data_IF_126767429656
#
_entry.id   IF_126767429656
#
_cell.length_a   1.000
_cell.length_b   1.000
_cell.length_c   1.000
_cell.angle_alpha   90.00
_cell.angle_beta   90.00
_cell.angle_gamma   90.00
#
_symmetry.space_group_name_H-M   'P 1'
#
loop_
_entity.id
_entity.type
_entity.pdbx_description
1 polymer ?
#
# COMPACT_ATOMS: atom_id res chain seq x y z
N UNK A 1 15.94 19.85 14.89
CA UNK A 1 16.08 19.75 13.47
C UNK A 1 16.34 18.32 13.09
N UNK A 2 17.47 18.02 13.48
CA UNK A 2 17.68 16.10 12.96
C UNK A 2 16.89 15.46 12.74
N UNK A 3 16.09 14.90 13.88
CA UNK A 3 14.85 14.60 14.33
C UNK A 3 13.79 14.38 13.08
N UNK A 4 13.40 15.69 12.58
CA UNK A 4 12.31 15.56 11.86
C UNK A 4 12.70 14.98 10.58
N UNK A 5 14.01 14.92 10.17
CA UNK A 5 14.79 13.86 9.16
C UNK A 5 15.39 12.53 9.41
N UNK A 6 14.95 12.18 10.40
CA UNK A 6 14.99 10.62 10.90
C UNK A 6 14.44 9.53 10.10
N UNK A 7 12.66 10.29 10.46
CA UNK A 7 11.77 9.31 10.08
C UNK A 7 10.30 10.11 9.27
N UNK A 8 9.66 9.74 8.60
CA UNK A 8 8.50 10.37 8.04
C UNK A 8 7.58 10.07 9.00
N UNK A 9 7.45 9.74 10.36
CA UNK A 9 6.55 9.42 11.35
C UNK A 9 6.37 10.79 11.72
N UNK A 10 7.72 11.15 11.89
CA UNK A 10 8.30 12.17 13.25
C UNK A 10 7.59 13.67 12.63
N UNK A 11 7.77 13.64 11.11
CA UNK A 11 7.39 14.66 9.82
C UNK A 11 5.64 15.03 10.06
N UNK A 12 5.11 13.99 10.66
CA UNK A 12 3.68 13.56 10.33
C UNK A 12 2.97 14.36 12.10
N UNK A 13 4.02 14.13 13.14
CA UNK A 13 3.40 14.31 14.46
C UNK A 13 4.91 14.70 15.05
N UNK A 14 4.23 16.24 14.40
CA UNK A 14 5.63 16.98 15.01
C UNK A 14 5.24 17.29 16.62
N UNK A 15 4.28 17.41 17.01
CA UNK A 15 3.67 17.74 18.23
C UNK A 15 3.67 16.58 19.18
N UNK A 16 3.94 15.46 18.69
CA UNK A 16 4.31 14.11 19.60
C UNK A 16 5.99 13.54 19.31
N UNK A 17 6.65 14.26 19.01
CA UNK A 17 8.38 13.38 18.97
C UNK A 17 8.66 13.35 20.07
N UNK A 18 8.04 13.74 21.03
CA UNK A 18 8.48 13.86 22.43
C UNK A 18 7.83 12.61 23.10
N UNK A 19 6.95 11.96 22.76
CA UNK A 19 6.33 10.81 23.57
C UNK A 19 6.16 9.62 22.60
N UNK A 20 7.51 8.48 22.21
CA UNK A 20 7.72 7.70 21.78
C UNK A 20 6.56 6.49 21.82
N UNK A 21 5.84 6.42 23.01
CA UNK A 21 4.49 5.78 23.05
C UNK A 21 3.08 6.18 22.25
N UNK A 22 3.74 6.94 21.76
CA UNK A 22 2.03 7.87 20.96
C UNK A 22 2.41 7.35 19.65
N UNK A 23 3.71 7.91 19.08
CA UNK A 23 3.88 7.72 17.87
C UNK A 23 3.88 6.56 17.64
N UNK A 24 4.55 5.65 18.81
CA UNK A 24 5.05 3.69 18.11
C UNK A 24 3.95 3.34 18.65
N UNK A 25 3.06 3.47 19.27
CA UNK A 25 1.85 2.15 20.09
C UNK A 25 0.71 3.12 19.54
N UNK A 26 0.67 4.14 19.37
CA UNK A 26 -1.14 4.80 19.34
C UNK A 26 -1.42 4.95 17.30
N UNK A 27 -0.46 5.80 16.91
CA UNK A 27 -1.25 5.91 15.62
C UNK A 27 0.11 5.97 14.34
N UNK A 28 0.81 5.09 14.81
CA UNK A 28 1.92 4.58 13.83
C UNK A 28 1.24 3.04 13.18
N UNK A 29 1.36 3.10 12.03
CA UNK A 29 0.63 1.60 11.79
C UNK A 29 1.79 0.69 10.96
N UNK A 30 3.06 1.54 10.94
CA UNK A 30 4.18 0.04 10.18
C UNK A 30 5.62 0.21 11.09
N UNK A 31 6.20 -0.45 10.91
CA UNK A 31 7.45 -0.60 11.56
C UNK A 31 8.28 0.72 11.96
N UNK A 32 8.73 0.72 12.73
CA UNK A 32 9.82 1.95 13.37
C UNK A 32 10.68 2.10 12.95
N UNK A 33 11.34 0.81 12.13
CA UNK A 33 13.06 0.88 11.83
C UNK A 33 13.03 1.50 10.44
N UNK A 34 13.89 2.00 9.88
CA UNK A 34 14.64 3.21 9.59
C UNK A 34 14.13 4.45 9.09
N UNK A 35 13.96 5.22 8.08
CA UNK A 35 13.62 6.22 7.29
C UNK A 35 12.81 5.54 6.19
N UNK A 36 11.65 6.53 6.37
CA UNK A 36 10.56 6.59 5.42
C UNK A 36 10.54 7.43 4.39
N UNK A 37 10.32 6.46 3.44
CA UNK A 37 10.59 7.49 1.63
C UNK A 37 8.97 7.23 0.93
N UNK A 38 8.69 7.78 0.49
CA UNK A 38 7.14 7.93 -0.25
C UNK A 38 7.44 8.36 -1.62
N UNK A 39 6.42 7.55 -2.31
CA UNK A 39 6.04 8.11 -3.77
C UNK A 39 5.96 9.38 -3.88
N UNK A 40 5.74 10.70 -4.56
CA UNK A 40 6.05 12.18 -5.01
C UNK A 40 5.15 12.40 -6.19
N UNK A 41 5.85 12.43 -6.80
CA UNK A 41 5.35 12.81 -8.03
C UNK A 41 6.14 12.17 -9.73
N UNK A 42 5.22 11.91 -10.67
CA UNK A 42 5.51 11.00 -12.31
C UNK A 42 6.64 11.86 -12.57
N UNK A 43 7.78 11.83 -13.21
CA UNK A 43 8.64 12.08 -13.68
C UNK A 43 8.36 11.85 -15.06
N UNK A 44 8.05 10.39 -15.14
CA UNK A 44 8.04 9.70 -17.02
C UNK A 44 7.18 8.58 -16.76
N UNK A 45 6.59 8.29 -17.75
CA UNK A 45 5.68 6.55 -17.48
C UNK A 45 5.79 6.64 -19.58
N UNK A 46 5.84 5.23 -19.71
CA UNK A 46 5.28 4.03 -20.65
C UNK A 46 4.77 3.26 -20.49
N UNK A 47 3.63 3.55 -21.51
CA UNK A 47 2.68 2.55 -21.90
C UNK A 47 3.24 1.05 -22.24
N UNK A 48 2.74 -0.12 -21.84
CA UNK A 48 3.17 -1.18 -22.11
C UNK A 48 1.60 -2.15 -22.38
N UNK A 49 2.35 -3.19 -22.90
CA UNK A 49 1.46 -4.27 -23.01
C UNK A 49 0.55 -4.61 -21.70
N UNK A 50 -0.79 -4.09 -21.80
CA UNK A 50 -2.05 -4.63 -20.81
C UNK A 50 -1.44 -3.50 -19.14
N UNK A 51 -0.99 -2.84 -19.77
CA UNK A 51 -0.65 -1.59 -18.91
C UNK A 51 0.45 -0.04 -18.55
N UNK A 52 0.78 0.00 -17.72
CA UNK A 52 1.93 0.59 -17.69
C UNK A 52 3.13 1.03 -16.53
N UNK A 53 4.03 1.57 -16.85
CA UNK A 53 5.43 1.52 -16.10
C UNK A 53 5.92 3.23 -15.85
N UNK A 54 5.66 3.57 -14.79
CA UNK A 54 5.94 5.05 -14.22
C UNK A 54 7.90 5.03 -13.48
N UNK A 55 7.81 6.19 -14.00
CA UNK A 55 9.49 6.58 -13.28
C UNK A 55 8.78 7.86 -12.27
N UNK A 56 9.01 7.51 -10.94
CA UNK A 56 8.72 8.35 -9.94
C UNK A 56 9.63 8.81 -9.07
N UNK A 57 9.72 10.46 -8.60
CA UNK A 57 10.25 10.48 -7.66
C UNK A 57 10.18 10.42 -6.68
N UNK A 58 10.78 10.13 -5.72
CA UNK A 58 10.13 10.28 -3.97
C UNK A 58 10.42 11.68 -3.60
N UNK A 59 9.77 11.45 -2.19
CA UNK A 59 9.43 12.48 -1.16
C UNK A 59 11.36 12.91 -0.79
N UNK A 60 11.93 12.44 -0.74
CA UNK A 60 13.42 12.13 -0.24
C UNK A 60 14.46 12.60 -1.38
N UNK A 61 14.03 13.05 -2.29
CA UNK A 61 14.68 12.50 -3.95
C UNK A 61 15.28 11.55 -4.57
N UNK A 62 15.14 9.82 -4.13
CA UNK A 62 15.52 8.93 -4.44
C UNK A 62 13.99 8.84 -5.66
N UNK A 63 14.25 7.63 -6.04
CA UNK A 63 13.70 7.29 -7.51
C UNK A 63 13.06 5.87 -7.46
N UNK A 64 12.04 6.09 -7.17
CA UNK A 64 10.97 4.29 -7.90
C UNK A 64 10.43 4.31 -9.28
N UNK A 65 10.22 2.96 -9.26
CA UNK A 65 9.67 2.44 -10.80
C UNK A 65 8.09 2.16 -10.18
N UNK A 66 6.97 2.44 -10.70
CA UNK A 66 5.95 1.78 -10.21
C UNK A 66 5.47 0.92 -11.89
N UNK A 67 5.06 0.05 -11.57
CA UNK A 67 4.40 -0.41 -12.87
C UNK A 67 3.25 -1.25 -12.60
N UNK A 68 2.18 -0.81 -13.47
CA UNK A 68 0.39 -1.50 -12.84
C UNK A 68 0.45 -2.35 -14.36
N UNK A 69 -0.07 -3.45 -14.22
CA UNK A 69 -0.87 -4.80 -15.32
C UNK A 69 -1.96 -4.92 -15.18
N UNK A 70 -2.83 -4.51 -15.93
CA UNK A 70 -4.38 -5.79 -15.83
C UNK A 70 -3.83 -7.05 -16.07
N UNK A 71 -4.49 -7.92 -15.24
CA UNK A 71 -4.56 -9.49 -15.41
C UNK A 71 -6.33 -9.92 -15.66
N UNK A 72 -7.09 -8.98 -15.71
CA UNK A 72 -8.48 -9.35 -16.63
C UNK A 72 -8.63 -8.01 -16.32
N UNK A 73 -10.38 -7.83 -16.80
CA UNK A 73 -10.88 -6.81 -17.48
C UNK A 73 -10.83 -5.63 -16.13
N UNK A 74 -10.90 -6.67 -14.61
CA UNK A 74 -11.68 -6.23 -13.41
C UNK A 74 -10.66 -6.12 -12.67
N UNK A 75 -9.23 -6.82 -12.95
CA UNK A 75 -8.35 -6.82 -11.80
C UNK A 75 -6.92 -6.35 -12.08
N UNK A 76 -6.23 -5.85 -11.44
CA UNK A 76 -4.46 -5.22 -11.55
C UNK A 76 -3.36 -6.01 -10.75
N UNK A 77 -2.54 -5.85 -11.52
CA UNK A 77 -1.39 -5.98 -10.70
C UNK A 77 -0.48 -4.39 -10.26
N UNK A 78 -0.52 -4.34 -8.89
CA UNK A 78 0.70 -3.29 -8.43
C UNK A 78 1.74 -3.60 -7.90
N UNK A 79 3.17 -2.85 -8.71
CA UNK A 79 4.26 -3.23 -8.27
C UNK A 79 5.19 -1.54 -7.92
N UNK A 80 5.52 -1.95 -6.54
CA UNK A 80 6.27 -0.17 -6.63
C UNK A 80 7.85 -1.24 -6.38
N UNK A 81 9.05 -0.84 -7.18
CA UNK A 81 10.60 -1.18 -6.74
C UNK A 81 11.30 0.64 -6.49
N UNK A 82 11.51 0.57 -5.30
CA UNK A 82 12.70 1.32 -4.87
C UNK A 82 13.64 1.29 -5.61
N UNK A 83 14.24 2.32 -5.39
CA UNK A 83 15.58 2.54 -5.87
C UNK A 83 15.85 2.05 -7.51
N UNK A 84 14.46 2.02 -7.73
CA UNK A 84 14.89 0.98 -9.35
C UNK A 84 15.37 -0.35 -9.13
N UNK A 85 15.20 -1.24 -8.31
CA UNK A 85 15.81 -2.10 -8.27
C UNK A 85 15.13 -3.05 -9.30
N UNK A 86 15.73 -3.97 -9.61
CA UNK A 86 15.17 -5.42 -10.38
C UNK A 86 14.80 -6.58 -9.70
N UNK A 87 14.45 -7.23 -8.88
CA UNK A 87 13.90 -8.18 -7.78
C UNK A 87 13.73 -9.32 -8.61
N UNK A 88 13.59 -10.02 -8.22
CA UNK A 88 13.12 -11.37 -8.86
C UNK A 88 11.99 -11.42 -7.78
N UNK A 89 10.59 -11.33 -9.07
CA UNK A 89 9.65 -11.34 -8.61
C UNK A 89 9.12 -13.14 -8.57
N UNK A 90 8.00 -13.27 -7.35
CA UNK A 90 7.02 -14.08 -7.03
C UNK A 90 6.22 -14.24 -8.22
N UNK A 91 5.86 -15.27 -9.20
CA UNK A 91 4.75 -15.31 -10.03
C UNK A 91 4.24 -16.26 -9.49
N UNK A 92 3.35 -15.85 -8.34
CA UNK A 92 2.35 -16.92 -7.78
C UNK A 92 1.13 -17.49 -8.97
N UNK A 93 0.78 -16.45 -10.20
CA UNK A 93 0.11 -16.37 -10.74
C UNK A 93 0.78 -16.02 -12.55
N UNK A 94 0.36 -17.29 -13.66
CA UNK A 94 0.85 -16.53 -14.92
C UNK A 94 0.12 -16.16 -16.20
N UNK A 95 -0.92 -15.02 -15.14
CA UNK A 95 -1.45 -14.33 -16.04
C UNK A 95 -1.25 -13.56 -17.36
N UNK A 96 -1.93 -13.94 -18.60
CA UNK A 96 -1.36 -13.38 -19.83
C UNK A 96 -2.06 -11.43 -19.79
N UNK A 97 -1.39 -10.94 -20.47
CA UNK A 97 -1.66 -9.34 -20.38
C UNK A 97 -3.44 -9.03 -21.15
N UNK A 98 -3.93 -8.07 -20.38
CA UNK A 98 -5.27 -7.66 -20.90
C UNK A 98 -5.30 -7.06 -22.51
N UNK A 99 -5.47 -7.55 -23.26
CA UNK A 99 -5.72 -6.59 -24.49
C UNK A 99 -6.35 -5.16 -24.04
N UNK A 100 -6.10 -4.07 -24.87
CA UNK A 100 -7.01 -2.98 -25.27
C UNK A 100 -6.90 -2.01 -24.03
N UNK A 101 -5.70 -1.95 -23.23
CA UNK A 101 -5.74 -1.12 -22.11
C UNK A 101 -5.47 -0.16 -22.46
N UNK A 102 -6.16 1.25 -22.52
CA UNK A 102 -5.72 2.28 -22.80
C UNK A 102 -5.47 3.11 -21.70
N UNK A 103 -3.78 3.70 -22.15
CA UNK A 103 -3.38 4.92 -21.55
C UNK A 103 -3.36 6.42 -22.32
N UNK A 104 -4.06 7.04 -21.48
CA UNK A 104 -3.76 8.35 -21.77
C UNK A 104 -3.74 9.70 -20.71
N UNK A 105 -2.98 10.58 -21.30
CA UNK A 105 -2.51 11.67 -20.35
C UNK A 105 -3.80 12.66 -20.44
N UNK A 106 -3.92 12.99 -19.19
CA UNK A 106 -4.72 14.72 -18.81
C UNK A 106 -3.70 15.66 -18.12
N UNK A 107 -4.22 16.43 -18.04
CA UNK A 107 -3.48 17.54 -17.30
C UNK A 107 -2.74 17.75 -15.98
N UNK A 108 -3.46 16.54 -14.73
CA UNK A 108 -3.38 16.20 -13.81
C UNK A 108 -3.12 15.09 -13.52
N UNK A 109 -3.42 14.17 -14.58
CA UNK A 109 -3.64 12.65 -14.29
C UNK A 109 -3.11 11.95 -15.35
N UNK A 110 -2.34 10.66 -15.14
CA UNK A 110 -2.23 9.73 -16.02
C UNK A 110 -3.27 8.78 -16.16
N UNK A 111 -4.12 8.42 -16.94
CA UNK A 111 -5.57 7.23 -17.04
C UNK A 111 -5.63 5.94 -17.64
N UNK A 112 -5.53 5.21 -16.83
CA UNK A 112 -5.35 3.89 -17.29
C UNK A 112 -6.78 3.06 -17.31
N UNK A 113 -7.22 2.51 -18.69
CA UNK A 113 -8.34 2.47 -18.59
C UNK A 113 -8.56 0.89 -19.55
N UNK A 114 -9.21 -0.65 -18.54
CA UNK A 114 -9.79 -1.26 -19.39
C UNK A 114 -11.65 -0.70 -19.53
N UNK A 115 -12.15 -1.98 -20.08
CA UNK A 115 -13.85 -1.59 -20.19
C UNK A 115 -14.25 -1.40 -19.24
N UNK A 116 -13.89 -1.63 -17.82
CA UNK A 116 -14.47 -1.79 -16.46
C UNK A 116 -13.55 -0.97 -15.56
N UNK A 117 -12.16 -0.68 -14.90
CA UNK A 117 -11.63 -0.23 -14.26
C UNK A 117 -11.07 1.12 -14.92
N UNK A 118 -11.08 2.27 -14.09
CA UNK A 118 -10.26 3.67 -14.16
C UNK A 118 -9.42 3.48 -13.38
N UNK A 119 -8.17 3.15 -13.58
CA UNK A 119 -6.69 3.59 -12.60
C UNK A 119 -6.39 5.56 -13.10
N UNK A 120 -6.63 6.18 -12.03
CA UNK A 120 -6.62 7.52 -12.38
C UNK A 120 -5.30 7.94 -11.66
N UNK A 121 -3.65 8.15 -11.87
CA UNK A 121 -2.73 8.57 -11.42
C UNK A 121 -2.40 9.98 -11.43
N UNK A 122 -2.61 10.38 -10.18
CA UNK A 122 -2.57 11.63 -10.14
C UNK A 122 -0.76 12.30 -10.18
N UNK A 123 0.07 13.16 -11.06
CA UNK A 123 0.92 13.25 -11.59
C UNK A 123 1.87 14.02 -10.34
N UNK A 124 0.99 15.32 -9.55
CA UNK A 124 1.83 15.46 -8.40
C UNK A 124 0.61 15.99 -7.50
N UNK A 125 0.47 15.75 -6.08
CA UNK A 125 1.49 14.63 -5.41
C UNK A 125 1.15 13.23 -5.95
N UNK A 126 1.93 12.46 -5.83
CA UNK A 126 1.55 10.97 -6.14
C UNK A 126 0.22 10.29 -5.65
N UNK A 127 -0.87 9.88 -6.36
CA UNK A 127 -2.20 9.55 -5.87
C UNK A 127 -2.78 8.43 -6.81
N UNK A 128 -3.22 7.22 -6.21
CA UNK A 128 -4.21 6.13 -7.50
C UNK A 128 -4.96 6.56 -6.49
N UNK A 129 -6.66 6.30 -7.83
CA UNK A 129 -7.73 6.62 -7.37
C UNK A 129 -8.51 5.27 -8.77
N UNK A 130 -9.07 3.98 -7.85
CA UNK A 130 -9.43 3.12 -8.80
C UNK A 130 -11.44 3.25 -8.84
N UNK A 131 -11.64 3.65 -9.79
CA UNK A 131 -12.72 2.94 -10.22
C UNK A 131 -13.61 2.10 -11.34
N UNK A 132 -14.60 1.79 -10.86
CA UNK A 132 -15.09 0.41 -11.17
C UNK A 132 -16.60 1.02 -12.07
N UNK A 133 -16.70 0.85 -13.39
CA UNK A 133 -17.92 0.91 -13.96
C UNK A 133 -18.40 2.77 -13.99
N UNK A 134 -17.37 3.27 -13.55
CA UNK A 134 -17.34 5.11 -13.70
C UNK A 134 -17.48 5.29 -12.57
N UNK A 135 -18.01 4.58 -11.60
CA UNK A 135 -17.92 5.07 -10.34
C UNK A 135 -16.74 5.18 -9.46
N UNK A 136 -16.26 5.49 -8.19
CA UNK A 136 -15.29 6.09 -7.27
C UNK A 136 -15.48 4.36 -6.87
N UNK A 137 -14.35 3.47 -6.19
CA UNK A 137 -14.15 2.26 -5.27
C UNK A 137 -13.52 2.32 -4.13
N UNK A 138 -12.20 3.01 -4.67
CA UNK A 138 -11.46 3.12 -3.38
C UNK A 138 -10.02 4.10 -4.01
N UNK A 139 -9.28 4.60 -3.24
CA UNK A 139 -7.99 5.66 -3.53
C UNK A 139 -7.21 5.17 -2.61
N UNK A 140 -5.46 5.48 -2.63
CA UNK A 140 -4.66 5.68 -1.86
C UNK A 140 -5.01 7.19 -0.61
N UNK A 141 -4.79 6.60 0.61
CA UNK A 141 -4.68 7.79 1.22
C UNK A 141 -3.43 8.70 1.28
N UNK A 142 -3.40 9.52 0.47
CA UNK A 142 -2.64 10.82 0.07
C UNK A 142 -2.69 11.63 1.83
N UNK A 143 -1.49 12.18 2.11
CA UNK A 143 -0.51 12.76 2.92
C UNK A 143 -1.83 14.45 2.57
N UNK A 144 -3.05 14.75 3.21
CA UNK A 144 -3.25 15.89 3.46
C UNK A 144 -2.66 17.24 4.43
N UNK A 145 -1.91 18.48 3.84
CA UNK A 145 -1.14 19.29 4.73
C UNK A 145 -2.17 20.03 5.26
N UNK A 146 -3.62 19.88 4.87
CA UNK A 146 -4.30 21.10 6.10
C UNK A 146 -5.39 20.34 7.37
N UNK A 147 -5.16 19.26 7.30
CA UNK A 147 -5.72 18.60 8.37
C UNK A 147 -4.32 18.10 9.62
N UNK A 148 -5.21 18.28 10.60
CA UNK A 148 -4.47 17.59 12.37
C UNK A 148 -3.16 16.65 11.46
N UNK A 149 -2.09 16.71 12.10
CA UNK A 149 -0.88 16.21 11.18
C UNK A 149 -0.90 14.47 12.46
N UNK A 150 -1.54 14.72 12.95
CA UNK A 150 -1.72 13.31 14.32
C UNK A 150 -2.69 12.47 13.71
N UNK A 151 -3.12 12.55 12.54
CA UNK A 151 -3.99 11.10 11.80
C UNK A 151 -3.77 11.08 10.31
N UNK A 152 -2.78 12.08 9.94
CA UNK A 152 -1.79 11.51 8.54
C UNK A 152 -1.63 10.06 8.31
N UNK A 153 -2.12 9.39 7.05
CA UNK A 153 -1.54 8.55 6.66
C UNK A 153 0.12 8.77 6.14
N UNK A 154 0.78 7.52 5.81
CA UNK A 154 1.88 7.80 5.35
C UNK A 154 1.43 6.89 3.76
N UNK A 155 1.82 7.88 2.96
CA UNK A 155 1.31 7.14 1.19
C UNK A 155 2.05 6.36 0.90
N UNK A 156 1.81 5.25 0.08
CA UNK A 156 2.63 4.57 -0.59
C UNK A 156 4.18 4.97 -0.67
N UNK A 157 4.85 3.47 -0.08
CA UNK A 157 6.63 3.86 0.31
C UNK A 157 7.10 3.05 0.92
N UNK A 158 8.36 2.74 0.87
CA UNK A 158 9.11 2.05 1.42
C UNK A 158 10.05 2.91 2.89
N UNK A 159 10.80 1.84 3.52
CA UNK A 159 11.82 2.16 5.00
C UNK A 159 13.07 2.08 4.49
N UNK A 160 13.86 2.24 4.43
CA UNK A 160 15.60 2.57 4.73
C UNK A 160 16.34 2.19 5.50
N UNK A 161 16.65 1.14 5.82
CA UNK A 161 18.07 1.05 7.13
C UNK A 161 19.13 2.12 6.73
N UNK A 162 19.76 2.38 8.10
CA UNK A 162 21.07 3.08 8.26
C UNK A 162 22.11 2.56 7.18
N UNK A 163 21.87 1.22 7.13
CA UNK A 163 22.64 -0.02 5.55
C UNK A 163 22.70 0.96 4.06
N UNK A 164 21.33 1.75 4.43
CA UNK A 164 20.80 2.26 2.73
C UNK A 164 19.73 0.83 2.01
N UNK A 165 19.39 -0.33 2.98
CA UNK A 165 18.73 -1.67 2.27
C UNK A 165 17.31 -0.96 2.77
N UNK A 166 16.76 -1.42 1.58
CA UNK A 166 14.93 -1.40 1.78
C UNK A 166 14.76 -2.27 2.70
N UNK A 167 13.86 -2.21 3.67
CA UNK A 167 13.54 -3.30 5.13
C UNK A 167 12.31 -2.99 5.17
N UNK A 168 11.34 -2.26 4.12
CA UNK A 168 10.06 -2.82 3.74
C UNK A 168 9.50 -2.35 3.06
N UNK A 169 8.25 -2.41 2.33
CA UNK A 169 7.58 -1.43 1.44
C UNK A 169 6.00 -1.42 2.03
N UNK A 170 4.99 -0.23 1.64
CA UNK A 170 3.78 -0.21 2.45
C UNK A 170 2.91 0.51 1.42
N UNK A 171 1.51 0.63 1.84
CA UNK A 171 0.43 1.03 0.79
C UNK A 171 -0.22 1.11 2.11
N UNK A 172 -0.92 2.57 2.12
CA UNK A 172 -2.25 2.90 2.88
C UNK A 172 -3.55 3.46 1.65
N UNK A 173 -4.74 2.91 2.49
CA UNK A 173 -5.63 2.60 1.44
C UNK A 173 -6.79 3.75 2.30
N UNK A 174 -7.57 4.27 1.73
CA UNK A 174 -8.78 5.07 1.98
C UNK A 174 -9.98 3.94 2.63
N UNK A 175 -10.61 4.32 3.37
CA UNK A 175 -11.36 3.13 4.29
C UNK A 175 -12.78 4.26 4.56
N UNK A 176 -14.03 3.13 4.16
CA UNK A 176 -15.33 4.11 4.23
C UNK A 176 -15.80 3.89 5.91
N UNK A 177 -16.46 4.96 6.58
CA UNK A 177 -16.82 4.49 7.67
C UNK A 177 -17.42 2.76 8.24
N UNK A 178 -18.21 3.09 7.25
CA UNK A 178 -18.95 1.04 7.53
C UNK A 178 -18.17 0.29 6.99
N UNK A 179 -17.23 0.15 6.08
CA UNK A 179 -16.44 -0.76 5.45
C UNK A 179 -15.93 -1.64 6.48
N UNK A 180 -16.51 -3.17 5.93
CA UNK A 180 -15.90 -4.49 6.53
C UNK A 180 -15.19 -5.30 5.59
N UNK A 181 -14.15 -5.83 6.28
CA UNK A 181 -12.76 -6.49 5.80
C UNK A 181 -12.86 -8.12 6.25
N UNK A 182 -12.97 -8.94 5.27
CA UNK A 182 -12.92 -10.59 5.73
C UNK A 182 -11.56 -11.18 4.69
N UNK A 183 -11.28 -11.89 5.43
CA UNK A 183 -10.02 -12.81 5.21
C UNK A 183 -8.92 -13.06 5.91
N UNK A 184 -7.67 -13.01 5.52
CA UNK A 184 -6.25 -13.40 6.21
C UNK A 184 -6.36 -14.72 6.44
N UNK A 185 -7.30 -15.88 5.73
CA UNK A 185 -6.72 -17.08 5.84
C UNK A 185 -7.78 -17.94 7.34
N UNK A 186 -7.19 -18.65 8.09
CA UNK A 186 -7.96 -18.93 9.36
C UNK A 186 -7.34 -18.20 10.48
N UNK A 187 -7.47 -17.25 10.61
CA UNK A 187 -7.73 -15.88 12.35
C UNK A 187 -8.44 -16.44 12.76
N UNK A 188 -8.12 -16.90 14.37
CA UNK A 188 -9.16 -17.29 15.36
C UNK A 188 -9.38 -15.09 16.43
N UNK A 189 -9.76 -14.63 15.58
CA UNK A 189 -10.50 -13.28 15.69
C UNK A 189 -11.74 -12.88 15.31
N UNK A 190 -12.28 -11.85 15.60
CA UNK A 190 -13.52 -11.77 15.22
C UNK A 190 -13.63 -11.58 13.50
N UNK A 191 -15.03 -12.11 12.86
CA UNK A 191 -14.69 -12.72 11.58
C UNK A 191 -14.34 -11.07 10.41
N UNK A 192 -15.42 -9.80 11.05
CA UNK A 192 -15.22 -9.26 10.21
C UNK A 192 -13.65 -8.39 11.30
N UNK A 193 -12.86 -8.10 10.09
CA UNK A 193 -11.43 -7.77 10.23
C UNK A 193 -11.44 -5.97 10.57
N UNK A 194 -12.34 -5.43 10.47
CA UNK A 194 -12.25 -3.71 10.89
C UNK A 194 -11.94 -3.55 12.05
N UNK A 195 -11.20 -2.68 12.52
CA UNK A 195 -10.53 -2.16 14.21
C UNK A 195 -9.60 -3.10 14.38
N UNK A 196 -9.06 -4.10 13.52
CA UNK A 196 -7.43 -5.22 13.94
C UNK A 196 -6.27 -5.15 13.09
N UNK A 197 -5.56 -5.10 13.97
CA UNK A 197 -3.76 -5.12 13.74
C UNK A 197 -4.00 -6.95 13.08
N UNK A 198 -2.91 -7.04 11.77
CA UNK A 198 -3.38 -8.70 11.28
C UNK A 198 -1.55 -8.70 10.81
N UNK A 199 -1.18 -10.12 11.23
CA UNK A 199 0.29 -10.05 11.02
C UNK A 199 -0.23 -11.65 10.14
N UNK A 200 0.41 -11.63 8.90
CA UNK A 200 0.48 -12.77 8.22
C UNK A 200 1.56 -13.09 8.22
N UNK A 201 1.64 -14.53 8.78
CA UNK A 201 2.91 -15.12 9.01
C UNK A 201 2.61 -16.85 9.58
N UNK A 202 3.06 -17.80 8.69
CA UNK A 202 3.17 -19.24 9.04
C UNK A 202 3.26 -19.33 10.33
N UNK A 203 3.26 -20.13 11.18
CA UNK A 203 3.45 -20.36 12.49
C UNK A 203 2.27 -21.62 13.01
N UNK A 204 2.77 -22.66 13.89
CA UNK A 204 2.17 -23.56 14.44
C UNK A 204 1.53 -22.69 15.76
N UNK A 205 0.14 -22.57 16.06
CA UNK A 205 -0.50 -22.68 17.02
C UNK A 205 -1.18 -23.78 17.87
N UNK A 206 -0.42 -23.65 18.81
CA UNK A 206 -0.79 -24.99 19.97
C UNK A 206 -1.87 -24.81 20.35
N UNK A 207 -2.67 -23.58 20.54
CA UNK A 207 -4.39 -23.11 20.90
C UNK A 207 -4.80 -21.72 19.74
N UNK A 208 -6.33 -21.54 19.77
CA UNK A 208 -6.57 -20.64 19.83
C UNK A 208 -6.86 -19.00 20.47
N UNK A 209 -5.62 -18.74 21.36
CA UNK A 209 -5.80 -18.04 21.77
C UNK A 209 -5.08 -17.12 21.62
N UNK A 210 -4.25 -16.65 20.62
CA UNK A 210 -3.41 -15.59 19.66
C UNK A 210 -4.23 -15.54 18.44
N UNK A 211 -4.02 -15.08 17.54
CA UNK A 211 -3.53 -14.75 16.41
C UNK A 211 -2.71 -15.32 15.34
N UNK A 212 -1.86 -16.26 16.00
CA UNK A 212 -1.27 -16.81 15.39
C UNK A 212 -1.71 -18.10 14.53
N UNK A 213 -1.20 -18.44 13.69
CA UNK A 213 -1.76 -19.76 12.52
C UNK A 213 -1.09 -20.08 11.63
N UNK A 214 -1.17 -21.17 11.36
CA UNK A 214 -0.44 -21.78 10.22
C UNK A 214 -1.32 -21.76 8.66
N UNK A 215 -2.37 -21.38 8.45
CA UNK A 215 -3.28 -21.15 7.45
C UNK A 215 -3.13 -19.20 7.10
N UNK A 216 -2.45 -18.27 7.52
CA UNK A 216 -2.85 -17.45 7.24
C UNK A 216 -2.11 -17.33 5.28
N UNK A 217 -3.29 -16.56 4.99
CA UNK A 217 -2.85 -15.56 3.74
C UNK A 217 -3.42 -14.12 3.33
N UNK A 218 -2.61 -13.76 2.83
CA UNK A 218 -2.48 -11.80 2.98
C UNK A 218 -3.12 -11.68 1.28
N UNK A 219 -4.42 -12.08 1.83
CA UNK A 219 -6.12 -11.77 1.12
C UNK A 219 -6.74 -11.21 2.09
N UNK A 220 -7.72 -10.61 1.55
CA UNK A 220 -8.75 -9.76 2.26
C UNK A 220 -9.37 -9.17 1.00
N UNK A 221 -10.88 -9.21 1.52
CA UNK A 221 -11.94 -8.75 0.63
C UNK A 221 -12.68 -7.82 1.32
N UNK A 222 -13.05 -6.57 0.96
CA UNK A 222 -14.26 -5.54 0.91
C UNK A 222 -15.43 -5.59 0.48
N UNK A 223 -16.01 -5.06 1.74
CA UNK A 223 -17.60 -4.78 1.42
C UNK A 223 -18.19 -4.11 0.28
N UNK A 224 -17.36 -3.31 0.29
CA UNK A 224 -17.17 -2.49 -1.23
C UNK A 224 -17.17 -2.46 -2.50
N UNK A 225 -16.44 -3.91 -2.44
CA UNK A 225 -16.73 -4.86 -3.67
C UNK A 225 -16.05 -5.11 -3.92
N UNK A 226 -14.33 -5.10 -3.81
CA UNK A 226 -12.81 -5.06 -3.81
C UNK A 226 -12.17 -6.34 -3.38
N UNK A 227 -10.76 -6.74 -3.97
CA UNK A 227 -10.54 -7.51 -2.48
C UNK A 227 -9.14 -7.14 -3.08
N UNK A 228 -8.01 -7.60 -2.43
CA UNK A 228 -6.74 -7.61 -2.46
C UNK A 228 -5.93 -8.75 -2.08
N UNK A 229 -4.59 -8.99 -2.89
CA UNK A 229 -4.22 -10.49 -2.42
C UNK A 229 -2.40 -9.48 -2.56
N UNK A 230 -1.61 -9.50 -1.40
CA UNK A 230 -0.30 -9.58 -1.58
C UNK A 230 0.28 -10.23 -2.34
N UNK A 231 1.31 -10.49 -2.77
CA UNK A 231 2.19 -11.16 -4.07
C UNK A 231 3.42 -11.38 -3.04
N UNK A 232 3.61 -11.67 -2.09
CA UNK A 232 4.82 -11.85 -1.40
C UNK A 232 4.67 -13.44 -0.44
N UNK A 233 6.05 -13.92 0.14
CA UNK A 233 6.53 -14.87 1.01
C UNK A 233 7.04 -14.26 2.34
N UNK A 234 6.94 -13.46 2.32
CA UNK A 234 7.81 -12.13 3.49
C UNK A 234 6.63 -12.56 4.39
N UNK A 235 6.82 -11.78 5.86
CA UNK A 235 5.77 -11.17 6.37
C UNK A 235 5.30 -10.28 5.89
N UNK A 236 4.06 -10.10 6.36
CA UNK A 236 3.08 -9.05 5.83
C UNK A 236 2.24 -8.52 7.52
N UNK A 237 1.96 -7.46 7.48
CA UNK A 237 1.22 -6.37 8.45
C UNK A 237 0.13 -5.89 7.89
N UNK A 238 -1.05 -6.35 8.35
CA UNK A 238 -1.94 -5.33 8.19
C UNK A 238 -2.36 -4.53 9.25
N UNK A 239 -3.20 -2.89 9.00
CA UNK A 239 -3.47 -2.19 10.11
C UNK A 239 -5.02 -2.44 9.48
N UNK A 240 -6.21 -2.73 9.86
CA UNK A 240 -7.38 -2.61 9.21
C UNK A 240 -8.31 -1.59 9.80
N UNK A 241 -7.30 -0.13 9.60
CA UNK A 241 -8.71 0.53 10.82
C UNK A 241 -8.10 0.90 12.23
N UNK A 242 -7.41 0.45 12.62
CA UNK A 242 -6.93 -0.02 14.19
C UNK A 242 -6.43 1.11 14.86
N UNK A 243 -5.94 2.09 14.27
CA UNK A 243 -5.41 3.17 14.50
C UNK A 243 -6.00 4.37 13.70
N UNK A 244 -6.70 4.38 12.70
CA UNK A 244 -7.08 5.25 12.02
C UNK A 244 -8.48 4.91 11.34
N UNK A 245 -9.55 5.62 11.81
CA UNK A 245 -10.94 5.06 11.26
C UNK A 245 -11.07 5.37 9.92
N UNK A 246 -10.41 6.16 8.83
CA UNK A 246 -10.24 6.48 7.64
C UNK A 246 -9.26 6.20 6.49
N UNK A 247 -8.80 4.98 7.22
CA UNK A 247 -7.71 4.41 6.32
C UNK A 247 -7.36 3.16 6.93
N UNK A 248 -6.73 1.77 5.86
CA UNK A 248 -5.88 0.90 6.10
C UNK A 248 -4.97 0.49 5.61
N UNK A 249 -3.98 -0.17 6.04
CA UNK A 249 -2.35 -0.08 5.75
C UNK A 249 -2.34 -1.47 5.51
N UNK A 250 -1.20 -1.79 4.87
CA UNK A 250 -0.76 -3.15 3.65
C UNK A 250 0.64 -2.59 3.93
N UNK A 251 1.62 -3.68 4.50
CA UNK A 251 3.13 -3.55 4.92
C UNK A 251 3.64 -5.02 4.37
N UNK A 252 4.71 -5.30 4.20
CA UNK A 252 5.33 -6.40 3.68
C UNK A 252 6.92 -6.09 3.76
N UNK A 253 7.64 -7.49 4.20
CA UNK A 253 8.90 -6.98 4.84
C UNK A 253 9.84 -7.29 3.66
N UNK A 254 9.30 -7.57 2.09
CA UNK A 254 10.07 -7.41 0.99
C UNK A 254 10.71 -6.03 0.36
N UNK A 255 11.75 -6.00 -0.09
CA UNK A 255 11.96 -4.39 -0.38
C UNK A 255 11.49 -3.94 -1.73
N UNK A 256 10.59 -4.49 -2.25
CA UNK A 256 9.28 -3.99 -3.05
C UNK A 256 8.15 -3.81 -2.32
N UNK A 257 6.95 -3.70 -2.94
CA UNK A 257 5.82 -3.70 -3.15
C UNK A 257 4.59 -4.44 -4.08
N UNK A 258 4.16 -5.28 -3.93
CA UNK A 258 3.38 -6.31 -5.25
C UNK A 258 2.23 -7.11 -4.62
N UNK A 259 1.18 -6.37 -5.48
CA UNK A 259 -0.24 -7.18 -4.71
C UNK A 259 -1.23 -6.42 -6.41
N UNK A 260 -2.03 -7.78 -6.12
CA UNK A 260 -3.18 -7.50 -6.99
C UNK A 260 -4.14 -6.90 -6.06
N UNK A 261 -5.11 -6.44 -6.79
CA UNK A 261 -6.58 -5.85 -6.77
C UNK A 261 -7.38 -5.78 -8.07
#
# INVERSE_FOLDING_TARGET
>A
MIEVKDTGIKSYHPDMDGDPLYVTKGYCHYSHEGTKDFLDYITAYQPEDGGVTFLVNTFRGSKAQVRIRFVSPTAFRFQMFPHLAQPKLNEVFGFAPVSGVQVTEEPLFIVVKTERVTLRLRKCPWEMTVELDGEPLTMEQIKDHNVDQKYKAVPVGFSVGDDGRILNAFETMYMHCDEAFYGFGEKFTSFNKRGQKITVWQQDAQSTNSDVSYKGMPYFMSSEGYSVLMNTYTRTHFNMGASSGVSYTMETEDPYLDYYM
#
